data_IF_650475465455
#
_entry.id   IF_650475465455
#
_cell.length_a   1.000
_cell.length_b   1.000
_cell.length_c   1.000
_cell.angle_alpha   90.00
_cell.angle_beta   90.00
_cell.angle_gamma   90.00
#
_symmetry.space_group_name_H-M   'P 1'
#
loop_
_entity.id
_entity.type
_entity.pdbx_description
1 polymer ?
#
# COMPACT_ATOMS: atom_id res chain seq x y z
N UNK A 1 38.23 -6.82 11.74
CA UNK A 1 37.43 -7.82 11.98
C UNK A 1 36.18 -7.60 10.83
N UNK A 2 35.77 -8.56 9.98
CA UNK A 2 34.53 -8.29 9.34
C UNK A 2 33.32 -8.23 10.05
N UNK A 3 32.68 -6.93 10.80
CA UNK A 3 31.72 -6.93 10.65
C UNK A 3 30.75 -7.06 9.94
N UNK A 4 29.05 -7.70 10.14
CA UNK A 4 27.79 -7.76 9.65
C UNK A 4 27.95 -5.73 9.31
N UNK A 5 27.39 -5.60 8.37
CA UNK A 5 27.21 -4.36 7.57
C UNK A 5 25.56 -4.66 7.86
N UNK A 6 25.03 -5.36 8.23
CA UNK A 6 23.23 -5.43 8.51
C UNK A 6 23.17 -6.07 9.29
N UNK A 7 21.90 -5.55 9.91
CA UNK A 7 21.01 -6.20 11.24
C UNK A 7 19.54 -6.58 10.82
N UNK A 8 19.39 -7.27 11.46
CA UNK A 8 17.75 -8.25 11.35
C UNK A 8 16.62 -8.06 12.80
N UNK A 9 16.41 -7.17 13.00
CA UNK A 9 15.15 -7.13 14.23
C UNK A 9 13.97 -7.13 13.45
N UNK A 10 13.46 -8.14 14.53
CA UNK A 10 12.02 -7.68 14.41
C UNK A 10 11.20 -6.57 14.94
N UNK A 11 10.11 -5.79 14.29
CA UNK A 11 9.73 -4.70 14.44
C UNK A 11 7.92 -4.60 14.32
N UNK A 12 7.85 -4.21 15.48
CA UNK A 12 6.25 -4.09 15.37
C UNK A 12 5.67 -3.22 14.24
N UNK A 13 4.47 -3.70 13.33
CA UNK A 13 4.00 -3.16 11.77
C UNK A 13 3.18 -1.81 12.80
N UNK A 14 2.72 -1.36 13.66
CA UNK A 14 2.28 -0.43 13.77
C UNK A 14 3.21 0.50 14.23
N UNK A 15 4.29 0.08 14.42
CA UNK A 15 5.01 1.33 14.56
C UNK A 15 5.90 1.97 13.46
N UNK A 16 6.06 0.75 12.40
CA UNK A 16 6.54 1.16 11.27
C UNK A 16 5.71 2.19 10.47
N UNK A 17 4.12 1.44 9.96
CA UNK A 17 3.25 2.15 10.05
C UNK A 17 2.91 3.87 10.36
N UNK A 18 3.41 3.84 11.70
CA UNK A 18 3.71 5.47 12.15
C UNK A 18 4.64 5.74 11.34
N UNK A 19 5.76 4.93 11.53
CA UNK A 19 7.04 5.73 10.54
C UNK A 19 7.10 6.32 9.64
N UNK A 20 6.37 5.24 8.84
CA UNK A 20 5.90 5.67 7.55
C UNK A 20 4.45 7.38 7.70
N UNK A 21 3.93 7.48 8.42
CA UNK A 21 3.12 8.19 8.18
C UNK A 21 4.15 9.37 9.18
N UNK A 22 4.77 9.23 9.98
CA UNK A 22 5.16 10.77 10.64
C UNK A 22 6.44 11.00 9.18
N UNK A 23 7.09 10.79 8.02
CA UNK A 23 8.09 10.21 7.46
C UNK A 23 9.61 10.01 8.36
N UNK A 24 9.68 9.45 9.28
CA UNK A 24 10.57 8.51 9.76
C UNK A 24 11.31 7.39 8.91
N UNK A 25 10.53 6.77 8.20
CA UNK A 25 10.73 5.39 7.11
C UNK A 25 9.66 6.04 5.68
N UNK A 26 10.98 6.55 5.10
CA UNK A 26 10.41 6.74 3.52
C UNK A 26 11.05 5.74 2.53
N UNK A 27 10.51 6.08 1.19
CA UNK A 27 10.93 5.52 0.16
C UNK A 27 12.45 6.26 -0.65
N UNK A 28 13.01 5.72 -1.49
CA UNK A 28 13.80 6.36 -2.63
C UNK A 28 13.25 6.87 -3.41
N UNK A 29 13.08 7.83 -3.94
CA UNK A 29 12.60 8.61 -5.25
C UNK A 29 12.19 7.53 -6.36
N UNK A 30 13.56 6.89 -6.86
CA UNK A 30 13.82 6.13 -7.85
C UNK A 30 12.83 4.78 -8.29
N UNK A 31 12.42 4.51 -6.93
CA UNK A 31 10.90 3.64 -6.68
C UNK A 31 10.07 3.99 -7.69
N UNK A 32 9.50 2.69 -8.10
CA UNK A 32 8.10 3.12 -8.75
C UNK A 32 7.11 3.87 -8.08
N UNK A 33 6.12 4.09 -8.17
CA UNK A 33 4.48 4.48 -7.65
C UNK A 33 3.96 3.08 -7.23
N UNK A 34 3.04 3.01 -6.40
CA UNK A 34 2.22 2.06 -5.72
C UNK A 34 0.96 1.42 -6.90
N UNK A 35 1.29 0.15 -6.92
CA UNK A 35 0.92 -0.49 -8.49
C UNK A 35 -0.21 -1.37 -7.94
N UNK A 36 -0.25 -1.49 -6.51
CA UNK A 36 -1.19 -2.86 -6.62
C UNK A 36 -2.43 -3.07 -6.82
N UNK A 37 -3.17 -4.47 -7.03
CA UNK A 37 -4.63 -4.24 -7.26
C UNK A 37 -4.94 -4.72 -6.38
N UNK A 38 -6.48 -4.60 -6.03
CA UNK A 38 -7.17 -5.01 -4.58
C UNK A 38 -6.55 -6.30 -4.42
N UNK A 39 -6.45 -7.11 -5.03
CA UNK A 39 -7.09 -8.85 -4.70
C UNK A 39 -5.47 -9.10 -3.83
N UNK A 40 -4.31 -8.10 -4.65
CA UNK A 40 -3.24 -8.69 -3.58
C UNK A 40 -2.84 -7.40 -2.36
N UNK A 41 -3.79 -6.52 -2.48
CA UNK A 41 -4.23 -5.67 -1.28
C UNK A 41 -4.98 -7.07 -0.06
N UNK A 42 -5.82 -7.39 -0.16
CA UNK A 42 -6.52 -8.46 0.25
C UNK A 42 -5.81 -9.53 1.19
N UNK A 43 -5.52 -10.10 -0.12
CA UNK A 43 -4.30 -11.46 0.01
C UNK A 43 -3.34 -10.60 1.33
N UNK A 44 -2.64 -9.73 1.27
CA UNK A 44 -1.95 -9.17 2.27
C UNK A 44 -2.66 -9.38 3.58
N UNK A 45 -3.59 -8.53 3.47
CA UNK A 45 -4.48 -8.36 5.03
C UNK A 45 -4.98 -9.35 5.79
N UNK A 46 -5.65 -10.80 4.50
CA UNK A 46 -5.48 -11.89 5.12
C UNK A 46 -4.20 -12.51 5.71
N UNK A 47 -3.41 -12.56 5.07
CA UNK A 47 -2.19 -13.19 5.64
C UNK A 47 -1.55 -12.18 7.41
N UNK A 48 -1.45 -11.11 7.17
CA UNK A 48 -1.55 -10.65 8.34
C UNK A 48 -2.30 -10.75 9.75
N UNK A 49 -3.94 -10.88 9.51
CA UNK A 49 -4.64 -11.28 9.82
C UNK A 49 -4.78 -12.78 10.60
N UNK A 50 -4.27 -13.88 9.93
CA UNK A 50 -3.63 -15.04 10.31
C UNK A 50 -2.29 -15.20 10.96
N UNK A 51 -1.86 -14.00 11.59
CA UNK A 51 0.24 -13.69 11.63
C UNK A 51 1.25 -14.91 10.60
N UNK A 52 0.58 -14.82 9.21
CA UNK A 52 0.88 -15.76 8.83
C UNK A 52 2.69 -14.33 8.04
N UNK A 53 3.80 -15.39 7.57
CA UNK A 53 4.88 -14.30 7.26
C UNK A 53 4.53 -13.32 5.77
N UNK A 54 5.02 -12.44 6.10
CA UNK A 54 4.37 -11.44 4.67
C UNK A 54 5.93 -11.40 4.42
N UNK A 55 6.98 -12.07 4.44
CA UNK A 55 8.71 -11.65 4.18
C UNK A 55 8.70 -10.64 4.93
N UNK A 56 10.52 -10.57 4.83
CA UNK A 56 10.86 -9.16 5.63
C UNK A 56 10.78 -7.80 4.46
N UNK A 57 11.57 -7.14 5.41
CA UNK A 57 11.46 -5.43 4.76
C UNK A 57 12.97 -5.52 4.71
N UNK A 58 13.30 -4.78 3.85
CA UNK A 58 14.77 -4.16 3.91
C UNK A 58 14.67 -2.44 4.11
N UNK A 59 15.93 -1.98 4.63
CA UNK A 59 15.69 -0.66 4.96
C UNK A 59 17.47 -0.44 4.92
N UNK A 60 17.96 0.69 4.73
CA UNK A 60 19.07 1.69 4.63
C UNK A 60 18.83 3.16 5.91
N UNK A 61 19.96 2.63 6.74
CA UNK A 61 19.94 3.57 7.69
C UNK A 61 20.30 5.13 6.99
N UNK A 62 20.04 6.55 7.19
CA UNK A 62 20.16 6.97 6.93
C UNK A 62 21.46 7.66 7.15
N UNK A 63 21.92 8.32 6.56
CA UNK A 63 23.13 9.91 6.93
C UNK A 63 24.47 9.17 7.24
N UNK A 64 24.66 8.88 5.58
CA UNK A 64 26.13 7.76 5.61
C UNK A 64 26.49 8.51 3.97
N UNK A 65 27.39 7.76 3.75
CA UNK A 65 27.48 8.50 2.21
C UNK A 65 26.77 8.24 1.32
N UNK A 66 25.21 6.88 0.84
CA UNK A 66 24.57 7.19 0.07
C UNK A 66 23.49 7.95 0.18
N UNK A 67 23.28 9.04 -0.17
CA UNK A 67 22.16 9.62 -0.21
C UNK A 67 21.36 9.77 -1.71
N UNK A 68 20.34 8.75 -1.39
CA UNK A 68 19.21 8.87 -2.22
C UNK A 68 17.80 10.13 -1.96
N UNK A 69 17.93 10.72 -2.62
CA UNK A 69 16.44 11.51 -2.61
C UNK A 69 15.05 10.96 -1.92
N UNK A 70 14.69 11.06 -0.69
CA UNK A 70 13.45 10.65 -0.07
C UNK A 70 12.27 10.76 -0.42
N UNK A 71 11.32 10.28 -0.45
CA UNK A 71 9.76 10.30 -1.12
C UNK A 71 8.99 9.73 -0.07
N UNK A 72 7.80 10.44 0.63
CA UNK A 72 7.17 9.84 1.36
C UNK A 72 6.52 8.78 0.90
N UNK A 73 5.95 7.69 1.94
CA UNK A 73 4.87 6.74 1.45
C UNK A 73 3.37 7.60 0.60
N UNK A 74 3.22 6.69 -0.03
CA UNK A 74 1.97 7.35 -0.69
C UNK A 74 0.76 7.39 -0.01
N UNK A 75 0.16 8.47 0.02
CA UNK A 75 -0.76 8.83 1.26
C UNK A 75 -0.74 9.64 2.33
N UNK A 76 0.33 9.84 2.46
CA UNK A 76 1.51 10.16 4.12
C UNK A 76 0.89 11.62 4.06
N UNK A 77 0.84 12.23 5.44
CA UNK A 77 0.85 13.85 5.46
C UNK A 77 1.65 14.59 5.27
N UNK A 78 1.13 15.96 4.70
CA UNK A 78 2.21 16.70 4.15
C UNK A 78 3.21 17.24 4.44
N UNK A 79 3.33 16.97 5.88
CA UNK A 79 4.37 16.93 7.03
C UNK A 79 5.27 16.27 6.76
N UNK A 80 5.08 15.22 6.36
CA UNK A 80 5.96 13.80 6.31
C UNK A 80 6.95 14.27 4.90
N UNK A 81 6.94 15.05 3.84
CA UNK A 81 7.87 15.68 2.79
C UNK A 81 9.05 16.14 3.84
N UNK A 82 8.42 16.81 4.75
CA UNK A 82 9.38 17.88 5.54
C UNK A 82 10.20 17.24 6.79
N UNK A 83 10.15 15.88 6.51
CA UNK A 83 10.82 15.07 7.73
C UNK A 83 12.01 14.76 7.28
N UNK A 84 13.22 14.74 8.06
CA UNK A 84 14.37 13.99 7.88
C UNK A 84 13.88 12.44 7.93
N UNK A 85 14.47 11.34 7.02
CA UNK A 85 13.63 10.29 7.75
C UNK A 85 15.11 10.26 8.26
N UNK A 86 14.74 8.74 8.67
CA UNK A 86 15.60 8.03 9.48
C UNK A 86 16.50 6.22 8.51
N UNK A 87 15.47 6.31 8.06
CA UNK A 87 15.79 5.13 6.92
C UNK A 87 15.00 5.23 6.01
N UNK A 88 15.34 4.27 4.92
CA UNK A 88 14.77 4.38 3.18
C UNK A 88 13.98 2.52 3.28
N UNK A 89 13.33 2.77 2.60
CA UNK A 89 13.08 1.69 2.83
C UNK A 89 12.95 1.00 1.01
N UNK A 90 14.17 0.04 0.63
CA UNK A 90 14.69 -0.75 -0.16
C UNK A 90 14.13 -1.58 -1.09
N UNK A 91 13.10 -2.38 0.09
CA UNK A 91 12.31 -3.58 -0.19
C UNK A 91 10.73 -3.31 0.69
N UNK A 92 9.67 -4.31 -0.34
CA UNK A 92 8.37 -4.31 0.72
C UNK A 92 7.71 -2.31 0.72
N UNK A 93 8.01 -2.12 -0.28
CA UNK A 93 7.21 -0.65 -0.42
C UNK A 93 5.52 -0.98 -1.24
N UNK A 94 5.53 -1.86 -1.69
CA UNK A 94 3.95 -2.03 -1.91
C UNK A 94 3.26 -2.71 -1.19
N UNK A 95 3.48 -3.63 -0.06
CA UNK A 95 3.46 -4.36 1.03
C UNK A 95 2.81 -2.80 1.96
N UNK A 96 4.38 -2.34 2.40
CA UNK A 96 3.85 -0.83 3.47
C UNK A 96 3.10 0.26 3.25
N UNK A 97 2.77 0.49 1.98
CA UNK A 97 2.41 1.50 1.19
C UNK A 97 0.83 1.08 1.03
N UNK A 98 0.40 -0.44 0.80
CA UNK A 98 -1.02 -1.10 0.88
C UNK A 98 -1.70 -0.81 2.37
N UNK A 99 -0.56 -1.38 3.57
CA UNK A 99 -1.17 -1.42 5.04
C UNK A 99 -1.54 -0.35 5.28
N UNK A 100 -0.35 0.87 4.88
CA UNK A 100 -0.62 2.22 5.46
C UNK A 100 -2.04 2.25 4.78
N UNK A 101 -2.05 2.69 3.68
CA UNK A 101 -3.23 2.97 2.91
C UNK A 101 -4.75 2.35 3.97
N UNK A 102 -4.61 1.19 3.79
CA UNK A 102 -5.72 0.62 4.62
C UNK A 102 -6.12 0.55 5.97
N UNK A 103 -5.13 0.61 6.46
CA UNK A 103 -5.24 0.44 8.05
C UNK A 103 -5.50 2.76 9.06
N UNK A 104 -4.46 3.07 8.31
CA UNK A 104 -3.57 4.08 9.42
C UNK A 104 -4.27 5.75 8.65
N UNK A 105 -4.42 5.57 7.35
CA UNK A 105 -4.33 6.97 6.10
C UNK A 105 -6.21 7.92 6.43
N UNK A 106 -6.81 6.57 7.46
CA UNK A 106 -8.33 6.85 7.71
C UNK A 106 -9.17 7.45 6.01
N UNK A 107 -8.62 7.20 4.92
CA UNK A 107 -9.34 7.33 3.33
C UNK A 107 -9.50 6.78 2.52
N UNK A 108 -10.47 6.84 2.42
CA UNK A 108 -10.66 5.41 0.46
C UNK A 108 -9.45 6.02 -0.01
N UNK A 109 -8.84 4.22 -0.38
CA UNK A 109 -8.08 3.93 -1.26
C UNK A 109 -8.25 3.99 -2.57
N UNK A 110 -7.38 4.19 -3.16
CA UNK A 110 -7.54 4.45 -4.74
C UNK A 110 -6.83 3.19 -5.30
N UNK A 111 -7.17 2.34 -5.47
CA UNK A 111 -6.59 1.03 -6.30
C UNK A 111 -7.10 0.58 -7.60
N UNK A 112 -6.17 -0.27 -8.09
CA UNK A 112 -6.87 -0.53 -9.51
C UNK A 112 -7.62 -2.64 -9.13
N UNK A 113 -8.55 -2.74 -10.17
CA UNK A 113 -8.78 -4.05 -9.75
C UNK A 113 -7.74 -4.78 -10.84
N UNK A 114 -7.78 -6.51 -10.77
CA UNK A 114 -6.60 -7.13 -11.50
C UNK A 114 -7.24 -6.97 -12.42
N UNK A 115 -7.85 -6.43 -13.69
CA UNK A 115 -8.18 -6.11 -14.53
C UNK A 115 -7.79 -4.37 -14.93
N UNK A 116 -6.83 -4.10 -14.13
CA UNK A 116 -6.21 -2.77 -14.46
C UNK A 116 -7.02 -1.57 -14.08
N UNK A 117 -8.71 -1.55 -13.95
CA UNK A 117 -9.86 -0.46 -13.91
C UNK A 117 -9.38 0.07 -12.57
N UNK A 118 -9.11 1.42 -12.81
CA UNK A 118 -8.70 2.57 -11.15
C UNK A 118 -10.43 1.91 -10.54
N UNK A 119 -10.48 2.10 -8.93
CA UNK A 119 -11.67 2.09 -8.29
C UNK A 119 -11.23 2.69 -7.27
N UNK A 120 -12.19 2.75 -6.18
CA UNK A 120 -11.94 3.83 -4.91
C UNK A 120 -12.62 3.07 -4.47
N UNK A 121 -12.33 2.02 -2.92
CA UNK A 121 -12.16 1.04 -2.36
C UNK A 121 -12.47 1.71 -0.47
N UNK A 122 -13.21 1.56 0.21
CA UNK A 122 -13.07 1.19 1.61
C UNK A 122 -12.79 -0.69 2.33
N UNK A 123 -11.87 -0.99 2.77
CA UNK A 123 -12.02 -2.02 2.76
C UNK A 123 -12.26 -2.81 4.47
N UNK A 124 -12.82 -4.16 4.72
CA UNK A 124 -13.54 -4.34 5.50
C UNK A 124 -12.97 -5.31 5.69
N UNK A 125 -13.53 -6.31 6.92
CA UNK A 125 -13.15 -7.66 7.52
C UNK A 125 -14.73 -8.01 7.68
N UNK A 126 -15.31 -9.25 6.67
CA UNK A 126 -16.53 -10.17 7.17
C UNK A 126 -15.96 -11.25 8.40
N UNK A 127 -16.75 -10.50 9.86
CA UNK A 127 -16.76 -11.33 11.08
C UNK A 127 -16.80 -12.66 10.82
N UNK A 128 -17.97 -13.10 10.40
CA UNK A 128 -18.37 -14.42 10.36
C UNK A 128 -17.31 -15.14 9.30
N UNK A 129 -17.37 -14.52 8.37
CA UNK A 129 -16.25 -15.47 7.18
C UNK A 129 -15.10 -15.91 7.86
N UNK A 130 -14.40 -14.95 8.76
CA UNK A 130 -13.25 -14.47 9.12
C UNK A 130 -12.77 -15.67 10.21
N UNK A 131 -13.47 -16.22 10.99
CA UNK A 131 -14.11 -16.75 12.43
C UNK A 131 -14.33 -17.85 12.00
N UNK A 132 -14.86 -18.39 9.95
CA UNK A 132 -15.18 -19.77 9.91
C UNK A 132 -14.01 -20.54 9.01
N UNK A 133 -13.72 -21.45 9.63
CA UNK A 133 -12.77 -22.27 9.32
C UNK A 133 -12.78 -23.02 7.93
N UNK A 134 -13.71 -22.79 7.73
CA UNK A 134 -13.91 -23.41 5.88
C UNK A 134 -14.22 -22.90 4.97
N UNK A 135 -14.02 -21.31 5.34
CA UNK A 135 -13.49 -20.13 4.32
C UNK A 135 -11.87 -19.47 4.30
N UNK A 136 -11.55 -19.60 2.84
CA UNK A 136 -10.49 -18.78 3.07
C UNK A 136 -10.36 -17.51 3.77
N UNK A 137 -9.85 -17.15 4.25
CA UNK A 137 -9.87 -15.87 5.19
C UNK A 137 -9.40 -14.65 4.25
N UNK A 138 -9.01 -14.80 3.09
CA UNK A 138 -9.40 -13.98 1.82
C UNK A 138 -10.20 -13.37 1.18
N UNK A 139 -11.39 -14.07 1.29
CA UNK A 139 -12.95 -13.98 1.05
C UNK A 139 -13.71 -13.46 2.30
N UNK A 140 -13.17 -13.29 3.36
CA UNK A 140 -13.28 -12.31 4.79
C UNK A 140 -13.00 -10.92 4.03
N UNK A 141 -11.98 -10.72 3.35
CA UNK A 141 -11.25 -9.59 3.37
C UNK A 141 -12.31 -8.45 1.81
N UNK A 142 -13.01 -8.01 2.23
CA UNK A 142 -13.64 -7.29 1.10
C UNK A 142 -13.59 -5.90 0.90
N UNK A 143 -13.63 -5.49 -0.59
CA UNK A 143 -13.50 -4.05 -1.04
C UNK A 143 -14.92 -3.42 -1.12
N UNK A 144 -15.07 -2.40 -0.69
CA UNK A 144 -16.67 -2.12 -0.43
C UNK A 144 -16.19 -0.62 -1.63
N UNK A 145 -16.99 -0.31 -2.29
CA UNK A 145 -17.26 1.04 -3.16
C UNK A 145 -17.40 2.38 -1.66
N UNK A 146 -16.47 3.49 -2.24
CA UNK A 146 -16.67 4.52 -1.47
C UNK A 146 -17.60 5.02 -0.91
N UNK A 147 -19.02 4.91 -1.44
CA UNK A 147 -20.22 5.24 -0.44
C UNK A 147 -20.24 4.04 0.44
N UNK A 148 -19.56 3.17 0.62
CA UNK A 148 -20.22 2.01 1.51
C UNK A 148 -21.28 0.97 1.53
N UNK A 149 -21.42 1.20 0.11
CA UNK A 149 -23.16 0.78 -0.68
C UNK A 149 -22.62 -0.50 -1.46
N UNK A 150 -22.39 -1.95 -0.95
CA UNK A 150 -22.22 -2.72 -2.81
C UNK A 150 -23.77 -2.76 -3.34
N UNK A 151 -23.94 -3.11 -4.66
CA UNK A 151 -24.99 -3.14 -5.56
C UNK A 151 -24.57 -3.82 -6.37
N UNK A 152 -25.62 -5.29 -6.14
CA UNK A 152 -26.02 -6.38 -7.59
C UNK A 152 -26.59 -5.74 -8.11
N UNK A 153 -27.33 -6.91 -9.52
CA UNK A 153 -28.00 -6.52 -10.75
C UNK A 153 -27.92 -5.24 -11.61
N UNK A 154 -26.52 -4.79 -11.86
CA UNK A 154 -26.01 -3.79 -12.35
C UNK A 154 -26.65 -2.50 -11.69
N UNK A 155 -26.58 -2.42 -10.77
CA UNK A 155 -26.65 -1.08 -9.55
C UNK A 155 -28.19 -0.94 -9.27
N UNK A 156 -28.80 -2.20 -9.37
CA UNK A 156 -30.36 -1.95 -9.05
C UNK A 156 -30.67 -2.46 -7.26
N UNK A 157 -30.52 -3.53 -6.96
CA UNK A 157 -30.06 -4.21 -5.45
C UNK A 157 -29.29 -3.64 -4.74
N UNK A 158 -29.75 -3.34 -3.43
CA UNK A 158 -28.77 -3.30 -2.26
C UNK A 158 -28.40 -4.72 -2.00
N UNK A 159 -27.13 -4.74 -2.00
CA UNK A 159 -26.59 -6.23 -1.56
C UNK A 159 -25.76 -6.13 0.05
N UNK A 160 -25.17 -4.99 0.27
CA UNK A 160 -24.44 -4.77 1.46
C UNK A 160 -24.18 -3.44 1.29
N UNK A 161 -25.23 -2.84 2.86
CA UNK A 161 -25.21 -1.42 3.02
C UNK A 161 -24.27 -0.94 4.53
N UNK A 162 -23.16 -0.35 4.27
CA UNK A 162 -22.45 -0.03 5.16
C UNK A 162 -21.62 1.48 5.27
N UNK A 163 -22.82 2.28 4.93
CA UNK A 163 -22.96 3.50 5.10
C UNK A 163 -22.88 4.39 6.70
N UNK A 164 -23.24 3.53 7.56
CA UNK A 164 -23.57 4.07 8.81
C UNK A 164 -22.41 3.08 9.89
N UNK A 165 -22.08 3.46 10.67
CA UNK A 165 -21.90 2.59 11.84
C UNK A 165 -22.92 1.15 12.55
N UNK A 166 -23.89 1.82 12.59
CA UNK A 166 -25.34 0.84 12.80
C UNK A 166 -25.24 -0.32 11.75
N UNK A 167 -25.03 -0.07 10.54
CA UNK A 167 -25.27 -0.96 9.46
C UNK A 167 -24.09 -1.83 9.77
N UNK A 168 -22.60 -1.51 9.85
CA UNK A 168 -21.59 -1.59 10.34
C UNK A 168 -21.75 -3.22 11.20
N UNK A 169 -22.45 -3.05 12.42
CA UNK A 169 -22.67 -3.85 13.73
C UNK A 169 -23.56 -4.92 13.33
N UNK A 170 -24.85 -4.30 12.91
CA UNK A 170 -25.67 -5.13 12.34
C UNK A 170 -25.15 -6.45 11.01
N UNK A 171 -24.22 -5.93 10.22
CA UNK A 171 -23.98 -6.80 9.17
C UNK A 171 -22.98 -7.58 9.87
N UNK A 172 -22.21 -7.18 10.63
CA UNK A 172 -20.84 -7.34 11.44
C UNK A 172 -20.02 -7.59 10.89
N UNK A 173 -19.34 -6.61 10.10
CA UNK A 173 -18.62 -6.24 8.95
C UNK A 173 -17.42 -4.87 9.65
N UNK A 174 -16.66 -5.54 10.02
CA UNK A 174 -15.54 -4.66 10.58
C UNK A 174 -14.74 -3.91 9.81
N UNK A 175 -14.17 -2.24 10.04
CA UNK A 175 -13.53 -1.35 9.13
C UNK A 175 -12.28 -1.64 9.11
N UNK A 176 -11.17 -1.99 7.97
CA UNK A 176 -9.88 -1.85 8.02
C UNK A 176 -9.09 -0.51 9.17
N UNK A 177 -10.13 0.30 9.07
CA UNK A 177 -9.29 1.39 9.02
C UNK A 177 -9.31 1.65 10.92
N UNK A 178 -9.72 0.75 12.02
CA UNK A 178 -9.87 0.66 13.06
C UNK A 178 -8.99 -0.50 13.68
N UNK A 179 -8.43 -1.55 13.09
CA UNK A 179 -7.78 -2.96 13.43
C UNK A 179 -6.68 -2.42 14.39
N UNK A 180 -6.08 -1.14 14.30
CA UNK A 180 -5.27 -0.88 15.70
C UNK A 180 -5.86 0.02 16.66
N UNK A 181 -6.90 0.71 16.88
CA UNK A 181 -7.52 1.30 17.42
C UNK A 181 -8.91 0.93 17.19
N UNK A 182 -9.55 -0.51 18.05
CA UNK A 182 -10.65 -1.33 17.65
C UNK A 182 -11.78 -0.54 18.69
N UNK A 183 -11.01 0.13 20.39
CA UNK A 183 -12.03 0.70 20.67
C UNK A 183 -13.41 1.53 20.84
N UNK A 184 -13.44 2.30 19.87
CA UNK A 184 -14.70 3.02 19.23
C UNK A 184 -15.70 2.06 18.93
N UNK A 185 -14.78 1.33 18.01
CA UNK A 185 -16.37 0.39 17.08
C UNK A 185 -16.74 -0.48 18.48
N UNK A 186 -16.36 -1.00 19.23
CA UNK A 186 -16.32 -1.95 19.98
C UNK A 186 -17.33 -1.67 21.19
N UNK A 187 -16.79 -0.22 22.08
CA UNK A 187 -18.16 0.47 22.02
C UNK A 187 -19.53 0.92 21.96
N UNK A 188 -19.47 0.97 20.04
CA UNK A 188 -20.19 1.42 19.62
C UNK A 188 -21.31 -0.08 18.85
N UNK A 189 -20.45 -0.95 19.01
CA UNK A 189 -21.12 -2.41 18.84
C UNK A 189 -22.00 -3.26 19.94
N UNK A 190 -21.32 -3.00 21.35
CA UNK A 190 -21.64 -2.98 22.26
C UNK A 190 -23.24 -1.99 22.88
N UNK A 191 -23.08 -1.30 22.12
CA UNK A 191 -24.60 -0.34 22.21
C UNK A 191 -25.49 -0.80 21.26
N UNK A 192 -25.12 -1.02 20.06
CA UNK A 192 -26.05 -2.11 19.12
C UNK A 192 -26.74 -2.91 19.80
N UNK A 193 -25.72 -3.51 20.35
CA UNK A 193 -26.21 -5.23 20.88
C UNK A 193 -26.26 -5.21 22.39
N UNK A 194 -27.39 -4.04 22.92
CA UNK A 194 -27.46 -4.59 24.28
C UNK A 194 -28.13 -5.40 24.38
N UNK A 195 -28.51 -5.79 25.74
CA UNK A 195 -29.19 -6.76 26.30
C UNK A 195 -28.70 -8.54 26.31
N UNK A 196 -29.07 -9.02 27.37
CA UNK A 196 -28.85 -10.26 27.76
C UNK A 196 -29.16 -10.95 26.63
N UNK A 197 -30.41 -10.97 25.69
CA UNK A 197 -30.87 -11.48 24.03
C UNK A 197 -29.60 -11.49 23.38
N UNK A 198 -28.95 -10.59 23.10
CA UNK A 198 -27.74 -10.17 21.91
C UNK A 198 -26.45 -10.59 22.76
N UNK A 199 -26.41 -11.24 23.71
CA UNK A 199 -25.01 -12.16 23.78
C UNK A 199 -24.22 -12.86 22.96
N UNK A 200 -25.01 -13.54 21.96
CA UNK A 200 -24.01 -13.71 21.30
C UNK A 200 -23.04 -13.16 20.11
N UNK A 201 -24.18 -12.20 19.67
CA UNK A 201 -23.10 -10.74 19.02
C UNK A 201 -22.08 -10.33 19.42
N UNK A 202 -22.20 -10.07 21.00
CA UNK A 202 -20.82 -9.62 21.61
C UNK A 202 -19.75 -10.91 21.45
N UNK A 203 -20.53 -12.12 21.84
CA UNK A 203 -18.93 -13.16 22.21
C UNK A 203 -18.44 -13.66 20.78
N UNK A 204 -19.63 -13.25 19.52
CA UNK A 204 -18.98 -13.17 18.25
C UNK A 204 -17.84 -12.57 17.75
N UNK A 205 -17.91 -10.79 18.55
CA UNK A 205 -17.12 -10.03 18.51
C UNK A 205 -15.67 -10.50 19.20
N UNK A 206 -15.70 -10.28 20.60
CA UNK A 206 -14.93 -11.36 21.75
C UNK A 206 -13.93 -12.30 20.77
N UNK A 207 -14.55 -13.26 20.33
CA UNK A 207 -13.83 -13.99 19.97
C UNK A 207 -12.91 -13.67 18.20
N UNK A 208 -14.06 -12.41 17.85
CA UNK A 208 -12.88 -12.00 16.25
C UNK A 208 -11.92 -10.95 17.24
N UNK A 209 -12.20 -10.43 18.35
CA UNK A 209 -10.83 -9.46 18.65
C UNK A 209 -10.09 -10.37 18.88
N UNK A 210 -9.71 -11.67 19.20
CA UNK A 210 -8.69 -12.55 19.65
C UNK A 210 -7.83 -13.19 18.90
N UNK A 211 -9.19 -13.70 17.94
CA UNK A 211 -8.69 -14.45 16.75
C UNK A 211 -7.73 -14.00 15.57
N UNK A 212 -8.52 -12.43 15.69
CA UNK A 212 -8.01 -11.72 14.26
C UNK A 212 -7.78 -10.14 14.43
N UNK A 213 -7.70 -9.58 15.40
CA UNK A 213 -7.80 -8.21 15.88
C UNK A 213 -6.16 -7.87 16.40
N UNK A 214 -6.07 -9.23 17.36
CA UNK A 214 -4.46 -8.77 18.04
C UNK A 214 -3.75 -9.39 17.48
N UNK A 215 -3.73 -10.28 16.20
CA UNK A 215 -2.93 -10.42 15.48
C UNK A 215 -2.12 -9.48 14.23
N UNK A 216 -3.23 -8.19 14.44
CA UNK A 216 -2.54 -6.98 13.62
C UNK A 216 -1.71 -6.04 14.63
N UNK A 217 -2.28 -6.21 15.85
CA UNK A 217 -1.46 -5.30 16.91
C UNK A 217 -0.10 -5.76 17.52
N UNK A 218 -0.21 -7.56 17.09
CA UNK A 218 0.80 -8.07 18.01
C UNK A 218 1.95 -8.58 16.73
N UNK A 219 1.89 -7.84 15.26
CA UNK A 219 2.19 -8.75 14.43
C UNK A 219 3.96 -7.73 13.92
N UNK A 220 4.94 -8.59 14.01
CA UNK A 220 6.13 -7.75 14.06
C UNK A 220 6.47 -8.26 12.77
N UNK A 221 6.96 -7.38 11.85
CA UNK A 221 7.55 -7.75 10.63
C UNK A 221 9.58 -7.78 10.74
N UNK A 222 9.69 -9.11 10.20
CA UNK A 222 11.25 -9.01 9.98
C UNK A 222 11.90 -7.40 9.36
N UNK A 223 12.60 -7.00 9.54
CA UNK A 223 13.30 -5.61 9.20
C UNK A 223 14.87 -6.12 9.23
N UNK A 224 15.16 -6.15 7.69
CA UNK A 224 16.89 -5.96 7.75
C UNK A 224 17.52 -4.59 7.03
N UNK A 225 17.94 -4.03 8.02
CA UNK A 225 18.80 -2.65 8.41
C UNK A 225 19.87 -2.81 7.88
N UNK A 226 20.34 -2.47 6.57
CA UNK A 226 21.65 -1.33 6.05
C UNK A 226 22.54 -0.58 7.06
N UNK A 227 23.42 -0.91 7.74
CA UNK A 227 24.05 0.64 8.06
C UNK A 227 24.25 1.27 7.49
N UNK A 228 24.31 2.76 7.70
CA UNK A 228 24.41 4.17 6.68
C UNK A 228 26.36 4.05 6.36
N UNK A 229 26.80 3.64 6.96
CA UNK A 229 28.22 3.42 6.78
C UNK A 229 28.67 2.32 5.06
N UNK A 230 27.42 1.03 4.64
CA UNK A 230 26.90 0.17 3.45
C UNK A 230 27.36 1.09 2.62
N UNK A 231 28.44 0.50 1.71
CA UNK A 231 28.63 1.36 0.12
C UNK A 231 27.61 1.17 -0.68
N UNK A 232 27.55 2.68 -1.59
CA UNK A 232 26.54 2.42 -2.68
C UNK A 232 26.46 1.26 -3.50
N UNK A 233 27.42 0.13 -3.81
CA UNK A 233 27.54 -0.41 -5.03
C UNK A 233 27.20 -1.50 -4.23
N UNK A 234 27.01 -2.02 -2.36
CA UNK A 234 26.90 -2.80 -2.01
C UNK A 234 25.31 -2.73 -1.64
N UNK A 235 24.96 -1.34 -1.75
CA UNK A 235 23.35 -1.46 -1.36
C UNK A 235 22.81 -1.75 -2.81
N UNK A 236 23.10 -1.03 -4.22
CA UNK A 236 22.58 -1.55 -5.42
C UNK A 236 22.49 -2.71 -5.50
N UNK A 237 23.26 -3.68 -5.29
CA UNK A 237 23.87 -5.42 -5.18
C UNK A 237 22.49 -5.83 -4.57
N UNK A 238 22.38 -5.53 -3.25
CA UNK A 238 21.46 -6.22 -2.55
C UNK A 238 19.70 -5.68 -2.89
N UNK A 239 20.11 -4.21 -3.12
CA UNK A 239 18.68 -4.01 -3.69
C UNK A 239 18.79 -4.72 -5.09
N UNK A 240 19.19 -4.69 -5.55
CA UNK A 240 19.23 -6.00 -7.32
C UNK A 240 18.25 -7.58 -6.73
N UNK A 241 19.30 -7.98 -5.85
CA UNK A 241 18.94 -9.43 -5.43
C UNK A 241 17.64 -9.70 -4.74
N UNK A 242 17.35 -8.56 -3.91
CA UNK A 242 15.82 -8.73 -3.03
C UNK A 242 14.81 -8.62 -3.86
N UNK A 243 14.89 -7.65 -4.76
CA UNK A 243 13.61 -7.27 -5.35
C UNK A 243 13.58 -8.28 -6.66
N UNK A 244 14.23 -9.77 -6.51
CA UNK A 244 13.75 -10.51 -7.66
C UNK A 244 12.61 -11.71 -7.20
N UNK A 245 12.57 -11.35 -5.94
CA UNK A 245 11.46 -12.26 -5.31
C UNK A 245 9.64 -12.01 -5.05
N UNK A 246 9.35 -10.33 -5.76
CA UNK A 246 8.59 -9.45 -5.72
C UNK A 246 7.82 -9.15 -7.34
N UNK A 247 7.36 -8.26 -7.28
CA UNK A 247 7.09 -7.64 -8.64
C UNK A 247 8.04 -7.33 -9.43
N UNK A 248 8.98 -8.07 -10.17
CA UNK A 248 10.22 -8.31 -10.04
C UNK A 248 10.76 -6.46 -11.26
N UNK A 249 12.04 -6.04 -10.64
CA UNK A 249 12.10 -4.78 -11.03
C UNK A 249 12.61 -4.50 -13.00
N UNK A 250 11.70 -4.09 -13.38
CA UNK A 250 12.26 -3.68 -14.92
C UNK A 250 13.41 -2.98 -15.46
N UNK A 251 14.09 -3.02 -16.28
CA UNK A 251 15.51 -2.46 -16.71
C UNK A 251 15.20 -1.08 -16.48
N UNK A 252 14.74 -0.71 -16.75
CA UNK A 252 14.67 0.99 -16.08
C UNK A 252 14.48 1.25 -14.69
N UNK A 253 13.92 0.52 -14.15
CA UNK A 253 13.84 0.75 -12.89
C UNK A 253 14.85 0.73 -11.84
N UNK A 254 15.86 -0.81 -12.43
CA UNK A 254 16.94 -1.12 -12.09
C UNK A 254 18.07 -0.06 -12.31
N UNK A 255 18.12 0.20 -14.03
CA UNK A 255 19.05 1.87 -14.12
C UNK A 255 18.60 3.00 -13.59
N UNK A 256 17.66 3.14 -13.12
CA UNK A 256 17.16 5.02 -12.15
C UNK A 256 17.84 4.31 -10.98
N UNK A 257 17.44 3.21 -10.72
CA UNK A 257 18.38 3.12 -9.24
C UNK A 257 19.68 3.15 -8.90
N UNK A 258 20.37 2.34 -10.01
CA UNK A 258 21.95 2.76 -10.26
C UNK A 258 22.36 3.99 -10.06
N UNK A 259 21.60 4.84 -11.36
CA UNK A 259 22.45 6.22 -11.53
C UNK A 259 21.60 7.09 -9.98
N UNK A 260 20.49 6.83 -9.19
CA UNK A 260 19.96 7.84 -8.14
C UNK A 260 20.81 7.95 -7.23
N UNK A 261 21.93 6.64 -7.00
CA UNK A 261 23.26 6.91 -6.09
C UNK A 261 24.17 7.47 -6.42
N UNK A 262 24.08 8.01 -7.87
CA UNK A 262 25.17 9.57 -8.16
C UNK A 262 24.48 10.61 -8.38
N UNK A 263 23.14 10.71 -7.83
CA UNK A 263 22.42 12.15 -8.03
C UNK A 263 21.43 12.24 -8.64
N UNK A 264 21.64 11.04 -10.10
CA UNK A 264 20.62 11.57 -10.94
C UNK A 264 19.18 11.28 -11.14
N UNK A 265 18.12 12.57 -11.16
CA UNK A 265 17.12 11.43 -11.29
C UNK A 265 16.08 11.08 -12.29
N UNK A 266 16.52 10.17 -12.63
CA UNK A 266 15.90 9.31 -14.60
C UNK A 266 14.52 9.45 -14.47
N UNK A 267 14.48 8.88 -13.49
CA UNK A 267 12.57 8.94 -13.60
C UNK A 267 11.98 10.33 -13.60
N UNK A 268 12.34 11.09 -12.65
CA UNK A 268 12.31 12.04 -12.91
C UNK A 268 11.93 13.25 -14.28
N UNK A 269 13.29 12.94 -15.25
CA UNK A 269 13.77 13.22 -16.29
C UNK A 269 12.40 12.20 -17.31
N UNK A 270 12.00 11.16 -16.77
CA UNK A 270 11.54 10.13 -17.94
C UNK A 270 9.57 11.08 -17.82
N UNK A 271 9.27 10.42 -16.57
CA UNK A 271 7.77 10.61 -16.12
C UNK A 271 7.54 12.44 -16.11
N UNK A 272 8.55 13.43 -15.31
CA UNK A 272 8.27 14.25 -14.80
C UNK A 272 7.76 14.53 -13.95
N UNK A 273 7.80 15.73 -13.56
CA UNK A 273 7.10 16.29 -11.85
C UNK A 273 5.72 17.17 -11.84
N UNK A 274 5.16 17.70 -11.10
CA UNK A 274 3.68 18.49 -10.89
C UNK A 274 3.62 19.62 -11.83
N UNK A 275 5.02 20.02 -11.84
CA UNK A 275 5.49 21.38 -12.86
C UNK A 275 6.06 21.06 -14.12
N UNK A 276 6.62 20.33 -14.23
CA UNK A 276 7.29 19.90 -15.54
C UNK A 276 6.82 18.46 -16.41
N UNK A 277 6.27 18.43 -17.30
CA UNK A 277 6.23 17.32 -18.37
C UNK A 277 7.80 16.73 -18.76
N UNK A 278 7.91 15.45 -18.17
CA UNK A 278 9.03 14.68 -18.46
C UNK A 278 9.01 14.47 -19.80
N UNK A 279 10.61 13.86 -19.93
CA UNK A 279 10.36 13.14 -21.87
C UNK A 279 9.68 11.98 -22.15
N UNK A 280 9.12 11.40 -21.56
CA UNK A 280 8.19 10.72 -22.02
C UNK A 280 7.29 11.11 -22.72
N UNK A 281 6.30 12.12 -21.62
CA UNK A 281 5.04 12.84 -22.36
C UNK A 281 5.52 13.65 -23.31
N UNK A 282 6.38 14.51 -23.66
CA UNK A 282 6.68 15.32 -24.91
C UNK A 282 7.04 14.38 -26.20
N UNK A 283 7.41 13.00 -25.88
CA UNK A 283 7.95 12.47 -26.89
C UNK A 283 6.53 11.58 -27.57
N UNK A 284 5.17 11.61 -27.11
CA UNK A 284 4.35 11.19 -26.84
C UNK A 284 3.23 11.99 -27.85
N UNK A 285 3.31 13.59 -27.08
CA UNK A 285 2.70 14.29 -27.63
C UNK A 285 3.51 15.17 -29.28
N UNK A 286 4.62 14.97 -29.22
CA UNK A 286 5.47 14.80 -30.48
C UNK A 286 4.70 13.85 -31.29
N UNK A 287 4.76 12.45 -31.09
CA UNK A 287 4.00 11.64 -32.29
C UNK A 287 2.43 11.86 -32.60
N UNK A 288 1.91 12.22 -31.58
CA UNK A 288 0.57 12.66 -31.81
C UNK A 288 0.30 13.82 -32.93
N UNK A 289 1.94 14.59 -32.63
CA UNK A 289 1.34 15.46 -33.59
C UNK A 289 1.68 15.34 -34.74
N UNK A 290 2.73 14.90 -35.12
CA UNK A 290 3.41 13.61 -36.17
C UNK A 290 2.16 13.14 -37.07
N UNK A 291 1.27 12.20 -36.50
CA UNK A 291 -0.48 11.57 -36.45
C UNK A 291 -0.84 12.71 -37.02
N UNK A 292 -0.98 13.77 -36.65
CA UNK A 292 -2.09 14.78 -36.96
C UNK A 292 -1.34 15.63 -38.13
N UNK A 293 -0.37 15.44 -38.37
CA UNK A 293 -0.08 16.10 -39.44
C UNK A 293 -0.12 15.25 -40.81
N UNK A 294 0.42 13.60 -40.49
CA UNK A 294 0.47 12.90 -41.61
C UNK A 294 -0.44 12.84 -42.53
N UNK A 295 -1.97 12.96 -41.41
CA UNK A 295 -3.38 13.20 -41.93
C UNK A 295 -3.94 14.07 -42.73
N UNK A 296 -3.17 15.32 -42.41
CA UNK A 296 -3.49 16.69 -43.75
C UNK A 296 -2.91 16.23 -44.82
N UNK A 297 -1.60 15.73 -44.56
CA UNK A 297 -0.80 15.40 -45.49
C UNK A 297 -1.24 15.22 -47.06
N UNK A 298 -2.18 13.89 -46.53
CA UNK A 298 -2.95 12.73 -47.42
C UNK A 298 -4.50 14.03 -47.86
N UNK A 299 -4.43 14.74 -47.51
CA UNK A 299 -5.44 15.78 -47.88
C UNK A 299 -5.34 16.65 -48.97
N UNK A 300 -4.34 17.05 -49.10
CA UNK A 300 -3.61 18.47 -50.41
C UNK A 300 -3.37 17.38 -51.50
N UNK A 301 -3.46 15.93 -52.32
CA UNK A 301 -3.24 15.73 -53.33
C UNK A 301 -4.48 14.70 -53.99
N UNK A 302 -5.78 15.98 -54.26
CA UNK A 302 -6.53 15.53 -55.06
C UNK A 302 -7.17 16.71 -55.95
N UNK A 303 -6.30 17.20 -56.92
CA UNK A 303 -6.98 18.32 -57.47
C UNK A 303 -5.73 18.70 -58.86
N UNK A 304 -5.99 17.43 -59.91
CA UNK A 304 -5.61 18.03 -61.00
C UNK A 304 -6.40 16.69 -62.22
#
# INVERSE_FOLDING_TARGET
MAYSTFKTNPIDLIELLKDCHCGKLQLPDFQRSWVWDEDRIKALIASISRSFPVGALMALDTGGEVNFKPRPVEGSPAQAKNATPQSLLLDGQQRMTSLYQVTLRNKVVETVTPKNKKVRRWFYIDIRKALNPTVDREEAIIGVPEDRIKRTAFGRDVALDLSAPANEYAQLMYPLTQVFDWDPWQDGFDEHWRGNEHEKERNIFRIFKHQVLENFKSYRVPVISLDRDTSKEAVCVVFEKVNTGGKALDAFELVTAMYAAEGHELRKDWYGDDKHNGRHRRFVDTMRLADSEAVDSHSKRTTW
#
